data_IF_487378568660
#
_entry.id   IF_487378568660
#
_cell.length_a   1.000
_cell.length_b   1.000
_cell.length_c   1.000
_cell.angle_alpha   90.00
_cell.angle_beta   90.00
_cell.angle_gamma   90.00
#
_symmetry.space_group_name_H-M   'P 1'
#
loop_
_entity.id
_entity.type
_entity.pdbx_description
1 polymer ?
#
# COMPACT_ATOMS: atom_id res chain seq x y z
N UNK A 1 16.36 5.94 -0.49
CA UNK A 1 16.69 7.34 1.22
C UNK A 1 16.93 6.39 2.25
N UNK A 2 18.17 6.76 2.92
CA UNK A 2 18.61 5.42 3.80
C UNK A 2 17.30 5.84 4.74
N UNK A 3 17.22 4.64 5.12
CA UNK A 3 15.99 4.44 6.55
C UNK A 3 16.96 4.41 7.75
N UNK A 4 16.90 5.57 8.24
CA UNK A 4 17.66 6.04 9.25
C UNK A 4 17.00 5.21 10.37
N UNK A 5 18.23 4.34 11.08
CA UNK A 5 17.46 3.37 12.53
C UNK A 5 18.27 4.03 13.24
N UNK A 6 16.96 4.42 14.41
CA UNK A 6 17.13 5.40 15.61
C UNK A 6 16.66 4.13 16.88
N UNK A 7 17.01 4.84 18.21
CA UNK A 7 16.94 4.53 19.27
C UNK A 7 16.41 5.42 19.96
N UNK A 8 15.32 5.16 20.72
CA UNK A 8 14.80 5.65 22.18
C UNK A 8 14.12 5.09 22.94
N UNK A 9 14.30 5.67 24.25
CA UNK A 9 13.35 5.21 25.51
C UNK A 9 12.28 6.33 25.95
N UNK A 10 11.38 6.09 26.51
CA UNK A 10 10.10 6.59 27.14
C UNK A 10 8.84 6.04 27.94
N UNK A 11 7.95 6.87 27.92
CA UNK A 11 6.56 6.49 28.10
C UNK A 11 5.51 6.25 27.75
N UNK A 12 4.84 5.38 26.89
CA UNK A 12 3.79 4.72 26.42
C UNK A 12 2.45 5.81 26.97
N UNK A 13 2.01 6.39 26.13
CA UNK A 13 0.61 7.81 26.56
C UNK A 13 -0.21 7.52 25.77
N UNK A 14 -0.24 6.95 24.61
CA UNK A 14 -1.48 6.62 23.94
C UNK A 14 -1.34 4.90 23.27
N UNK A 15 -2.23 4.61 23.27
CA UNK A 15 -2.40 3.26 21.97
C UNK A 15 -3.63 3.54 21.29
N UNK A 16 -3.03 3.31 20.24
CA UNK A 16 -4.21 2.78 18.93
C UNK A 16 -3.66 1.92 17.81
N UNK A 17 -4.79 0.48 18.24
CA UNK A 17 -4.35 -0.62 18.15
C UNK A 17 -2.60 -0.82 17.93
N UNK A 18 -2.61 -1.39 16.71
CA UNK A 18 -1.11 -1.63 16.38
C UNK A 18 -0.30 -0.47 16.48
N UNK A 19 -0.22 0.93 16.75
CA UNK A 19 -0.04 1.98 16.76
C UNK A 19 0.07 2.73 18.33
N UNK A 20 1.04 3.56 18.82
CA UNK A 20 0.95 3.93 19.88
C UNK A 20 2.49 5.41 20.11
N UNK A 21 1.98 6.23 20.98
CA UNK A 21 2.63 7.34 21.32
C UNK A 21 3.57 7.26 22.24
N UNK A 22 4.91 7.20 22.48
CA UNK A 22 5.87 7.30 23.37
C UNK A 22 6.39 8.57 23.82
N UNK A 23 6.54 9.31 25.05
CA UNK A 23 6.73 10.56 25.49
C UNK A 23 8.30 10.32 25.65
N UNK A 24 8.77 10.88 24.56
CA UNK A 24 10.37 11.17 24.96
C UNK A 24 11.25 12.52 25.35
N UNK A 25 12.04 12.40 26.18
CA UNK A 25 12.84 14.04 26.57
C UNK A 25 12.61 15.15 25.45
N UNK A 26 12.62 14.30 24.18
CA UNK A 26 12.79 15.51 22.88
C UNK A 26 11.33 15.50 22.65
N UNK A 27 10.38 15.35 22.84
CA UNK A 27 9.02 15.36 22.73
C UNK A 27 8.40 13.66 22.11
N UNK A 28 7.22 13.78 21.87
CA UNK A 28 5.83 12.59 21.66
C UNK A 28 6.62 11.97 19.87
N UNK A 29 6.90 10.84 19.93
CA UNK A 29 6.72 9.66 19.17
C UNK A 29 5.83 8.86 18.18
N UNK A 30 5.16 9.18 17.71
CA UNK A 30 4.60 7.85 16.75
C UNK A 30 5.02 6.56 16.47
N UNK A 31 4.99 5.59 17.71
CA UNK A 31 5.15 4.16 16.46
C UNK A 31 4.29 3.15 16.17
N UNK A 32 4.60 2.16 15.19
CA UNK A 32 3.81 1.43 14.63
C UNK A 32 4.61 -0.32 14.87
N UNK A 33 3.96 -0.83 15.39
CA UNK A 33 4.79 -2.34 15.37
C UNK A 33 3.70 -3.14 14.25
N UNK A 34 2.96 -2.55 13.14
CA UNK A 34 2.26 -3.25 12.45
C UNK A 34 1.43 -4.30 13.52
N UNK A 35 0.92 -4.83 12.11
CA UNK A 35 -0.70 -5.97 12.92
C UNK A 35 -0.12 -7.22 13.07
N UNK A 36 1.01 -8.04 12.78
CA UNK A 36 2.15 -8.93 12.86
C UNK A 36 2.87 -8.79 14.50
N UNK A 37 3.35 -7.23 14.39
CA UNK A 37 3.96 -6.79 16.13
C UNK A 37 3.18 -6.33 16.93
N UNK A 38 2.12 -6.20 16.99
CA UNK A 38 1.06 -6.14 18.25
C UNK A 38 0.86 -7.38 18.88
N UNK A 39 0.69 -8.37 17.57
CA UNK A 39 0.07 -9.90 18.52
C UNK A 39 1.16 -10.33 19.15
N UNK A 40 2.53 -10.19 19.07
CA UNK A 40 3.47 -10.27 19.92
C UNK A 40 3.90 -9.67 21.25
N UNK A 41 3.31 -8.25 21.18
CA UNK A 41 3.63 -7.18 22.22
C UNK A 41 2.43 -6.97 22.40
N UNK A 42 2.36 -7.03 23.81
CA UNK A 42 1.24 -6.48 24.79
C UNK A 42 1.48 -4.94 25.60
N UNK A 43 0.78 -4.25 24.63
CA UNK A 43 1.32 -2.69 24.74
C UNK A 43 0.26 -2.30 26.05
N UNK A 44 0.50 -1.26 27.29
CA UNK A 44 0.21 -0.64 28.51
C UNK A 44 0.39 0.75 28.17
N UNK A 45 -0.36 1.37 28.48
CA UNK A 45 -0.58 3.18 28.80
C UNK A 45 0.14 3.06 29.76
N UNK A 46 1.38 4.00 29.94
CA UNK A 46 1.99 4.42 31.56
C UNK A 46 3.35 3.35 31.55
N UNK A 47 3.72 2.19 30.69
CA UNK A 47 5.17 1.81 30.76
C UNK A 47 6.14 2.54 30.17
N UNK A 48 6.84 2.17 30.62
CA UNK A 48 8.50 2.75 29.85
C UNK A 48 8.87 1.59 29.73
N UNK A 49 9.55 2.01 28.29
CA UNK A 49 9.68 1.14 26.89
C UNK A 49 10.90 1.73 26.30
N UNK A 50 11.38 0.60 25.75
CA UNK A 50 12.57 1.08 24.91
C UNK A 50 13.01 0.55 23.51
N UNK A 51 12.85 1.08 22.19
CA UNK A 51 12.29 1.27 21.15
C UNK A 51 13.66 1.31 19.86
N UNK A 52 13.74 0.11 19.49
CA UNK A 52 14.86 0.48 17.84
C UNK A 52 13.69 0.30 16.67
N UNK A 53 14.07 0.97 16.24
CA UNK A 53 13.27 0.85 14.99
C UNK A 53 13.58 1.75 13.63
N UNK A 54 12.86 2.02 12.24
CA UNK A 54 13.10 2.75 11.35
C UNK A 54 12.31 4.07 11.22
N UNK A 55 12.97 5.26 11.28
CA UNK A 55 12.48 6.31 11.21
C UNK A 55 11.96 6.44 10.00
N UNK A 56 10.43 6.64 9.72
CA UNK A 56 9.68 7.17 9.08
C UNK A 56 9.27 8.61 8.63
N UNK A 57 8.75 9.14 7.92
CA UNK A 57 8.68 10.90 8.04
C UNK A 57 7.77 11.08 9.05
N UNK A 58 6.91 10.39 9.40
CA UNK A 58 5.62 10.71 10.56
C UNK A 58 5.44 10.03 11.61
N UNK A 59 6.65 8.17 11.79
CA UNK A 59 6.48 7.46 12.46
C UNK A 59 7.59 6.61 12.77
N UNK A 60 7.93 5.84 13.80
CA UNK A 60 9.22 5.10 14.23
C UNK A 60 8.25 3.72 13.53
N UNK A 61 8.89 3.19 12.72
CA UNK A 61 8.40 1.39 12.46
C UNK A 61 9.02 0.86 13.13
N UNK A 62 8.76 0.44 14.58
CA UNK A 62 9.58 -0.76 15.31
C UNK A 62 9.87 -1.58 14.97
N UNK A 63 10.91 -2.00 14.91
CA UNK A 63 11.59 -3.38 14.80
C UNK A 63 12.00 -4.39 16.03
N UNK A 64 12.67 -3.50 17.46
CA UNK A 64 12.73 -4.08 18.44
C UNK A 64 11.73 -3.55 19.78
N UNK A 65 10.96 -4.28 20.87
CA UNK A 65 10.18 -3.72 21.27
C UNK A 65 10.98 -3.78 22.72
N UNK A 66 11.30 -3.47 23.87
CA UNK A 66 11.79 -3.81 25.29
C UNK A 66 10.84 -2.67 25.90
N UNK A 67 9.97 -3.99 27.16
CA UNK A 67 9.47 -3.36 28.39
C UNK A 67 9.92 -4.18 29.45
N UNK A 68 10.67 -3.32 30.10
CA UNK A 68 11.62 -4.27 31.71
C UNK A 68 12.82 -4.84 31.04
N UNK A 69 12.62 -6.33 31.15
CA UNK A 69 13.79 -7.12 31.02
C UNK A 69 12.87 -8.26 29.78
N UNK A 70 11.64 -7.66 29.22
CA UNK A 70 11.41 -8.78 27.78
C UNK A 70 11.89 -7.48 26.63
N UNK A 71 12.15 -8.39 25.66
CA UNK A 71 12.53 -7.70 24.25
C UNK A 71 12.26 -8.65 23.22
N UNK A 72 11.45 -8.14 22.43
CA UNK A 72 10.95 -8.73 21.17
C UNK A 72 11.08 -8.10 20.27
N UNK A 73 11.39 -8.96 19.03
CA UNK A 73 11.85 -8.33 17.61
C UNK A 73 10.91 -8.33 16.61
N UNK A 74 10.60 -7.66 15.95
CA UNK A 74 9.44 -7.98 15.12
C UNK A 74 10.06 -7.85 13.63
N UNK A 75 9.68 -8.90 12.56
CA UNK A 75 10.20 -9.19 11.80
C UNK A 75 9.06 -8.07 10.74
N UNK A 76 9.54 -7.48 10.06
CA UNK A 76 8.69 -6.74 9.15
C UNK A 76 8.73 -7.58 7.93
N UNK A 77 8.09 -7.76 6.84
CA UNK A 77 8.02 -8.32 5.65
C UNK A 77 8.64 -7.26 5.32
N UNK A 78 9.87 -7.44 4.24
CA UNK A 78 9.83 -6.15 3.09
C UNK A 78 9.02 -6.19 2.40
N UNK A 79 8.21 -5.02 1.90
CA UNK A 79 7.17 -4.58 0.76
C UNK A 79 7.72 -5.43 -0.12
N UNK A 80 7.37 -6.12 -0.86
CA UNK A 80 7.46 -6.28 -2.62
C UNK A 80 8.07 -5.35 -3.22
N UNK A 81 9.66 -4.91 -3.59
CA UNK A 81 9.71 -4.07 -4.21
C UNK A 81 9.12 -4.37 -5.33
N UNK A 82 8.49 -2.92 -5.44
CA UNK A 82 7.18 -3.04 -6.81
C UNK A 82 8.80 -2.49 -7.70
N UNK A 83 10.09 -3.29 -8.11
CA UNK A 83 10.72 -3.17 -9.30
C UNK A 83 10.07 -3.74 -10.86
N UNK A 84 10.25 -3.20 -11.85
CA UNK A 84 9.83 -3.11 -13.36
C UNK A 84 8.81 -4.26 -13.56
N UNK A 85 7.34 -3.98 -13.32
CA UNK A 85 6.95 -4.53 -13.92
C UNK A 85 7.48 -4.98 -15.64
N UNK A 86 6.78 -6.37 -15.43
CA UNK A 86 7.47 -7.58 -16.49
C UNK A 86 6.91 -6.41 -18.10
N UNK A 87 8.04 -6.24 -19.10
CA UNK A 87 7.49 -5.60 -20.21
C UNK A 87 6.06 -6.57 -20.72
N UNK A 88 5.23 -6.25 -20.05
CA UNK A 88 3.68 -6.54 -20.71
C UNK A 88 3.23 -5.24 -21.97
N UNK A 89 3.27 -5.64 -23.06
CA UNK A 89 3.25 -5.37 -24.20
C UNK A 89 2.13 -4.89 -24.43
N UNK A 90 2.27 -3.36 -24.27
CA UNK A 90 0.70 -2.36 -24.88
C UNK A 90 0.28 -2.82 -26.09
N UNK A 91 0.59 -3.71 -26.97
CA UNK A 91 0.29 -4.17 -28.75
C UNK A 91 -0.90 -4.90 -28.52
N UNK A 92 -0.14 -5.87 -27.28
CA UNK A 92 -0.74 -7.08 -27.08
C UNK A 92 -2.57 -6.57 -26.17
N UNK A 93 -2.23 -5.57 -25.66
CA UNK A 93 -3.67 -5.37 -24.88
C UNK A 93 -4.47 -4.56 -25.99
N UNK A 94 -4.51 -3.51 -27.35
CA UNK A 94 -4.75 -2.93 -27.76
C UNK A 94 -5.69 -3.77 -28.87
N UNK A 95 -4.54 -4.78 -29.50
CA UNK A 95 -5.35 -6.02 -30.58
C UNK A 95 -6.00 -6.93 -30.11
N UNK A 96 -6.11 -7.05 -28.46
CA UNK A 96 -6.86 -7.55 -27.36
C UNK A 96 -8.79 -6.97 -27.36
N UNK A 97 -8.69 -5.45 -27.50
CA UNK A 97 -9.24 -4.90 -27.21
C UNK A 97 -10.11 -4.64 -28.95
N UNK A 98 -9.60 -4.31 -29.97
CA UNK A 98 -10.05 -4.81 -31.29
C UNK A 98 -10.40 -6.13 -31.90
N UNK A 99 -9.78 -7.32 -31.29
CA UNK A 99 -10.04 -8.91 -31.36
C UNK A 99 -11.85 -8.79 -30.24
N UNK A 100 -11.48 -7.67 -29.69
CA UNK A 100 -13.45 -7.74 -28.82
C UNK A 100 -14.14 -6.94 -29.43
N UNK A 101 -14.18 -6.46 -30.62
CA UNK A 101 -14.86 -5.43 -31.55
C UNK A 101 -15.19 -4.40 -31.03
N UNK A 102 -14.01 -3.76 -30.13
CA UNK A 102 -13.86 -2.31 -29.38
C UNK A 102 -12.76 -1.63 -30.60
N UNK A 103 -13.10 -0.50 -30.65
CA UNK A 103 -12.20 0.54 -31.00
C UNK A 103 -11.45 1.09 -30.49
N UNK A 104 -10.31 1.02 -29.78
CA UNK A 104 -9.40 1.73 -28.96
C UNK A 104 -9.33 3.47 -29.05
N UNK A 105 -9.49 4.40 -27.71
CA UNK A 105 -9.57 5.62 -27.96
C UNK A 105 -8.72 6.14 -27.01
N UNK A 106 -7.63 7.00 -27.13
CA UNK A 106 -7.01 7.42 -26.44
C UNK A 106 -5.90 6.82 -26.29
N UNK A 107 -5.46 7.04 -24.93
CA UNK A 107 -3.89 6.41 -24.29
C UNK A 107 -4.05 5.05 -23.50
N UNK A 108 -3.59 4.29 -23.60
CA UNK A 108 -3.95 3.30 -22.70
C UNK A 108 -3.05 3.99 -21.21
N UNK A 109 -3.23 3.41 -20.44
CA UNK A 109 -2.91 3.60 -19.14
C UNK A 109 -2.67 2.27 -18.23
N UNK A 110 -1.30 2.01 -17.98
CA UNK A 110 -0.86 0.73 -17.31
C UNK A 110 -0.80 0.94 -16.02
N UNK A 111 -1.48 -0.19 -14.98
CA UNK A 111 -1.67 -0.68 -14.02
C UNK A 111 -0.94 -1.26 -13.28
N UNK A 112 -0.58 -1.60 -12.16
CA UNK A 112 0.78 -2.68 -11.99
C UNK A 112 -0.04 -4.29 -12.70
N UNK A 113 -1.23 -4.69 -12.72
CA UNK A 113 -2.31 -6.23 -12.57
C UNK A 113 -2.51 -5.94 -14.28
N UNK A 114 -2.51 -5.11 -14.35
CA UNK A 114 -3.60 -4.72 -15.67
C UNK A 114 -3.54 -3.57 -17.03
N UNK A 115 -3.93 -3.34 -18.12
CA UNK A 115 -4.04 -1.90 -18.89
C UNK A 115 -5.15 -1.07 -18.78
N UNK A 116 -6.08 0.05 -18.39
CA UNK A 116 -7.01 0.36 -18.94
C UNK A 116 -7.33 0.92 -19.70
N UNK A 117 -7.81 0.71 -20.63
CA UNK A 117 -7.93 1.04 -21.94
C UNK A 117 -9.47 1.56 -22.11
N UNK A 118 -9.75 2.63 -23.13
CA UNK A 118 -10.97 3.48 -23.55
C UNK A 118 -10.84 2.78 -24.67
N UNK A 119 -12.17 2.04 -25.08
CA UNK A 119 -12.65 1.85 -26.18
C UNK A 119 -14.33 1.70 -26.43
N UNK A 120 -14.39 2.27 -27.73
CA UNK A 120 -15.89 2.72 -28.45
C UNK A 120 -16.19 1.22 -28.98
N UNK A 121 -17.34 1.19 -28.69
CA UNK A 121 -18.05 -0.18 -29.51
C UNK A 121 -19.54 0.40 -29.41
N UNK A 122 -20.56 -0.12 -31.06
CA UNK A 122 -21.67 0.60 -31.03
C UNK A 122 -22.07 1.95 -30.46
N UNK A 123 -21.26 2.88 -30.82
CA UNK A 123 -21.28 4.43 -30.71
C UNK A 123 -21.01 4.78 -28.86
N UNK A 124 -21.31 4.01 -27.84
CA UNK A 124 -20.85 3.97 -26.20
C UNK A 124 -19.57 3.78 -26.29
N UNK A 125 -19.09 4.04 -25.32
CA UNK A 125 -17.81 4.42 -24.57
C UNK A 125 -17.62 3.24 -23.31
N UNK A 126 -16.33 2.32 -23.80
CA UNK A 126 -15.88 1.67 -22.58
C UNK A 126 -14.88 1.54 -22.19
N UNK A 127 -14.69 1.34 -20.89
CA UNK A 127 -13.51 1.39 -19.71
C UNK A 127 -13.05 -0.42 -19.87
N UNK A 128 -12.01 -0.52 -20.58
CA UNK A 128 -11.78 -2.26 -20.54
C UNK A 128 -10.60 -2.24 -19.69
N UNK A 129 -10.65 -3.25 -18.96
CA UNK A 129 -9.62 -3.54 -17.91
C UNK A 129 -8.82 -5.18 -18.72
N UNK A 130 -7.46 -4.89 -19.40
CA UNK A 130 -6.92 -5.46 -20.24
C UNK A 130 -5.71 -6.18 -19.37
N UNK A 131 -5.62 -7.64 -18.82
CA UNK A 131 -4.83 -8.37 -18.33
C UNK A 131 -3.41 -8.02 -18.93
N UNK A 132 -2.31 -8.52 -18.51
CA UNK A 132 -0.98 -8.53 -19.32
C UNK A 132 -1.01 -8.87 -19.95
N UNK A 133 -1.75 -10.12 -20.53
CA UNK A 133 -1.63 -10.96 -21.34
C UNK A 133 -2.38 -11.30 -21.93
N UNK A 134 -3.10 -10.14 -22.49
CA UNK A 134 -4.05 -9.86 -23.68
C UNK A 134 -5.81 -10.17 -23.42
N UNK A 135 -5.95 -10.92 -22.16
CA UNK A 135 -7.53 -11.13 -21.71
C UNK A 135 -8.27 -9.85 -21.43
N UNK A 136 -9.19 -9.69 -21.85
CA UNK A 136 -10.63 -8.55 -21.20
C UNK A 136 -11.16 -9.28 -19.95
N UNK A 137 -10.74 -8.49 -19.10
CA UNK A 137 -11.67 -9.15 -17.60
C UNK A 137 -12.77 -8.31 -17.30
N UNK A 138 -12.78 -7.25 -17.55
CA UNK A 138 -13.84 -6.34 -17.26
C UNK A 138 -13.83 -5.24 -18.53
N UNK A 139 -14.97 -4.86 -19.08
CA UNK A 139 -15.84 -3.97 -19.82
C UNK A 139 -16.85 -2.48 -19.45
N UNK A 140 -16.34 -1.92 -18.88
CA UNK A 140 -17.41 -0.75 -17.85
C UNK A 140 -18.05 0.27 -18.93
N UNK A 141 -19.03 0.18 -19.49
CA UNK A 141 -20.02 1.87 -20.15
C UNK A 141 -19.55 2.98 -19.35
N UNK A 142 -18.95 3.52 -20.04
CA UNK A 142 -18.56 5.36 -19.64
C UNK A 142 -19.50 5.85 -20.41
N UNK A 143 -20.82 6.13 -19.27
CA UNK A 143 -22.01 7.05 -19.76
C UNK A 143 -22.94 6.80 -19.39
N UNK A 144 -23.18 5.32 -18.31
CA UNK A 144 -24.35 5.66 -17.87
C UNK A 144 -24.37 6.68 -16.23
N UNK A 145 -24.58 7.56 -17.02
CA UNK A 145 -25.03 9.02 -15.89
C UNK A 145 -26.31 8.39 -15.04
N UNK A 146 -26.59 8.71 -13.77
CA UNK A 146 -27.19 8.90 -13.22
C UNK A 146 -27.98 9.73 -13.50
N UNK A 147 -28.88 9.89 -14.36
CA UNK A 147 -30.44 10.41 -14.45
C UNK A 147 -31.34 10.17 -12.95
N UNK A 148 -31.01 10.99 -11.80
CA UNK A 148 -31.61 11.27 -11.09
C UNK A 148 -32.22 12.47 -10.89
N UNK A 149 -33.26 12.74 -11.89
CA UNK A 149 -34.37 13.78 -11.55
C UNK A 149 -35.47 13.49 -12.24
#
# INVERSE_FOLDING_TARGET
MSEDQIKLSGKIVHVFAHRFVVQTAKGAVLADLTPHGADLVKLRIGADVELEGEQKPSELRVTRFTCGRESVTIQHKRKPDHGHHESADLATAIEAARAAGFEPVGTPRRKPKHFEIEGQRNGETYELHVELGGRIRKAKLVGSGHEAA
#
